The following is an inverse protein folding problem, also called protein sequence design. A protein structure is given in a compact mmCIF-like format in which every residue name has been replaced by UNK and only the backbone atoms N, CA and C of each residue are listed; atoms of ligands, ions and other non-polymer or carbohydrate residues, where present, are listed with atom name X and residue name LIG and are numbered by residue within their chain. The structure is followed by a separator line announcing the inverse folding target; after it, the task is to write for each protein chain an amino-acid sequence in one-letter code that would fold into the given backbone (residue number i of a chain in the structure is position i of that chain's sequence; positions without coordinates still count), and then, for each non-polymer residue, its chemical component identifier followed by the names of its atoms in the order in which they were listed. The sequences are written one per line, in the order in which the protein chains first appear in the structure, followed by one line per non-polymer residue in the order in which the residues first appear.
data_IF_334883968514
#
_entry.id   IF_334883968514
#
_cell.length_a   1.000
_cell.length_b   1.000
_cell.length_c   1.000
_cell.angle_alpha   90.00
_cell.angle_beta   90.00
_cell.angle_gamma   90.00
#
_symmetry.space_group_name_H-M   'P 1'
#
loop_
_entity.id
_entity.type
_entity.pdbx_description
1 polymer ?
#
# COMPACT_ATOMS: atom_id res chain seq x y z
N UNK A 1 -19.73 11.65 8.74
CA UNK A 1 -18.44 11.59 7.66
C UNK A 1 -17.37 12.60 8.26
N UNK A 2 -16.00 12.30 8.59
CA UNK A 2 -15.28 13.04 8.95
C UNK A 2 -14.73 14.27 7.77
N UNK A 3 -14.69 15.07 8.24
CA UNK A 3 -14.13 16.21 6.77
C UNK A 3 -12.75 15.91 6.09
N UNK A 4 -12.95 16.30 4.54
CA UNK A 4 -12.26 15.55 3.73
C UNK A 4 -11.08 16.93 3.80
N UNK A 5 -11.26 17.95 4.41
CA UNK A 5 -10.13 18.66 4.72
C UNK A 5 -8.98 18.82 6.36
N UNK A 6 -9.64 17.73 6.79
CA UNK A 6 -8.88 17.50 8.08
C UNK A 6 -7.17 16.76 7.60
N UNK A 7 -7.58 15.97 6.90
CA UNK A 7 -6.42 15.68 5.98
C UNK A 7 -4.74 16.46 5.16
N UNK A 8 -5.18 17.43 4.44
CA UNK A 8 -4.20 18.49 4.19
C UNK A 8 -3.78 19.63 5.74
N UNK A 9 -4.87 19.85 6.35
CA UNK A 9 -4.38 20.42 7.36
C UNK A 9 -3.78 20.06 8.50
N UNK A 10 -3.62 18.35 8.97
CA UNK A 10 -2.84 18.04 9.61
C UNK A 10 -1.50 17.58 8.75
N UNK A 11 -1.43 17.50 7.40
CA UNK A 11 -0.12 17.61 6.55
C UNK A 11 0.15 19.08 7.23
N UNK A 12 -0.62 20.07 6.72
CA UNK A 12 -0.14 21.96 6.97
C UNK A 12 0.72 21.82 8.59
N UNK A 13 0.06 21.23 9.56
CA UNK A 13 0.64 21.73 10.56
C UNK A 13 1.60 20.59 11.22
N UNK A 14 1.86 19.50 10.39
CA UNK A 14 2.85 18.53 10.66
C UNK A 14 4.34 19.46 9.89
N UNK A 15 3.83 19.80 8.59
CA UNK A 15 5.05 20.26 7.76
C UNK A 15 5.41 21.81 8.78
N UNK A 16 4.57 22.29 9.12
CA UNK A 16 4.70 23.75 10.10
C UNK A 16 5.66 23.60 11.52
N UNK A 17 5.15 22.33 12.24
CA UNK A 17 6.06 22.16 13.42
C UNK A 17 7.36 21.54 13.13
N UNK A 18 7.20 20.44 12.15
CA UNK A 18 8.61 19.78 11.47
C UNK A 18 10.01 21.14 11.50
N UNK A 19 9.44 22.08 10.53
CA UNK A 19 9.89 23.13 9.52
C UNK A 19 10.54 23.82 11.31
N UNK A 20 9.53 24.16 11.61
CA UNK A 20 9.56 24.90 13.26
C UNK A 20 11.20 24.11 13.85
N UNK A 21 10.97 22.73 13.82
CA UNK A 21 11.92 22.07 15.09
C UNK A 21 13.16 22.40 14.17
N UNK A 22 13.43 22.39 12.97
CA UNK A 22 14.63 22.47 12.31
C UNK A 22 15.20 24.11 12.20
N UNK A 23 14.65 24.89 12.01
CA UNK A 23 14.64 25.99 12.66
C UNK A 23 15.41 26.44 13.96
N UNK A 24 14.90 25.81 14.78
CA UNK A 24 15.33 25.69 16.04
C UNK A 24 16.55 24.57 16.23
N UNK A 25 17.08 24.32 15.64
CA UNK A 25 17.80 23.11 15.48
C UNK A 25 17.56 22.24 16.38
N UNK A 26 16.85 21.49 16.91
CA UNK A 26 16.17 20.41 17.89
C UNK A 26 16.32 19.20 16.68
N UNK A 27 15.90 19.29 15.58
CA UNK A 27 16.17 18.10 15.05
C UNK A 27 16.94 18.77 13.18
N UNK A 28 17.75 17.72 12.73
CA UNK A 28 18.46 17.78 11.48
C UNK A 28 17.41 17.67 10.64
N UNK A 29 17.81 18.24 9.51
CA UNK A 29 17.10 18.27 7.94
C UNK A 29 17.41 16.90 7.50
N UNK A 30 16.14 16.63 7.18
CA UNK A 30 15.52 14.97 6.38
C UNK A 30 16.81 14.03 5.40
N UNK A 31 17.16 15.01 4.86
CA UNK A 31 18.45 14.50 4.46
C UNK A 31 19.92 14.53 4.97
N UNK A 32 20.27 15.36 5.93
CA UNK A 32 21.67 15.34 7.03
C UNK A 32 20.97 14.30 8.09
N UNK A 33 20.00 13.76 7.81
CA UNK A 33 19.18 12.23 8.84
C UNK A 33 19.54 11.06 7.58
N UNK A 34 19.25 11.34 6.84
CA UNK A 34 19.98 9.92 5.65
C UNK A 34 20.89 10.31 5.02
N UNK A 35 21.31 10.63 5.22
CA UNK A 35 23.37 10.82 4.85
C UNK A 35 23.87 9.77 5.98
N UNK A 36 23.24 10.31 7.13
CA UNK A 36 23.77 9.81 8.15
C UNK A 36 23.23 8.34 8.00
N UNK A 37 22.46 7.99 7.90
CA UNK A 37 21.59 6.70 7.65
C UNK A 37 22.32 5.97 6.48
N UNK A 38 22.94 6.67 5.80
CA UNK A 38 23.87 6.14 4.17
C UNK A 38 25.25 5.82 4.94
N UNK A 39 25.53 6.64 5.37
CA UNK A 39 27.04 6.62 6.46
C UNK A 39 27.07 5.45 7.62
N UNK A 40 26.18 5.69 8.43
CA UNK A 40 26.16 4.18 9.02
C UNK A 40 25.77 3.07 8.53
N UNK A 41 25.41 2.81 7.60
CA UNK A 41 25.06 1.52 6.44
C UNK A 41 25.85 1.60 5.58
N UNK A 42 26.78 2.11 5.46
CA UNK A 42 28.03 2.04 4.25
C UNK A 42 28.56 0.39 4.17
N UNK A 43 27.98 -0.18 3.16
CA UNK A 43 28.80 -1.76 2.85
C UNK A 43 27.16 -2.30 3.28
N UNK A 44 25.71 -2.12 3.83
CA UNK A 44 24.78 -3.03 3.92
C UNK A 44 23.36 -2.41 3.13
N UNK A 45 24.19 -1.18 3.10
CA UNK A 45 22.55 -0.29 1.91
C UNK A 45 21.80 -1.34 1.32
N UNK A 46 22.37 -2.43 0.49
CA UNK A 46 21.53 -3.24 0.11
C UNK A 46 20.54 -3.80 1.20
N UNK A 47 21.07 -4.50 1.83
CA UNK A 47 20.45 -5.26 3.02
C UNK A 47 19.29 -4.51 3.96
N UNK A 48 20.10 -3.10 4.13
CA UNK A 48 19.13 -1.96 5.05
C UNK A 48 17.47 -2.28 3.61
N UNK A 49 17.49 -1.62 2.59
CA UNK A 49 16.71 -1.49 1.47
C UNK A 49 15.50 -3.06 1.57
N UNK A 50 16.39 -4.13 1.56
CA UNK A 50 15.84 -5.53 1.65
C UNK A 50 15.34 -5.62 3.30
N UNK A 51 15.39 -4.97 3.87
CA UNK A 51 14.93 -4.98 5.44
C UNK A 51 13.33 -3.92 5.25
N UNK A 52 13.64 -2.88 4.27
CA UNK A 52 12.93 -1.91 4.61
C UNK A 52 11.37 -2.46 3.61
N UNK A 53 11.88 -2.98 2.97
CA UNK A 53 10.97 -3.47 1.66
C UNK A 53 10.35 -4.61 2.88
N UNK A 54 10.87 -5.53 3.20
CA UNK A 54 10.72 -6.99 3.66
C UNK A 54 9.65 -6.24 4.80
N UNK A 55 9.45 -5.03 5.33
CA UNK A 55 8.98 -4.95 6.73
C UNK A 55 7.69 -4.44 6.18
N UNK A 56 7.74 -3.53 5.07
CA UNK A 56 6.55 -2.73 4.54
C UNK A 56 5.60 -3.70 4.00
N UNK A 57 6.41 -4.98 3.16
CA UNK A 57 5.26 -5.77 2.47
C UNK A 57 4.74 -7.19 2.90
N UNK A 58 4.78 -7.30 4.71
CA UNK A 58 4.45 -8.22 5.59
C UNK A 58 3.01 -7.03 6.08
N UNK A 59 1.46 -7.75 5.95
CA UNK A 59 0.28 -7.50 6.42
C UNK A 59 0.53 -7.09 7.93
N UNK A 60 0.04 -5.75 8.13
CA UNK A 60 0.61 -5.02 9.35
C UNK A 60 1.42 -4.48 9.78
N UNK A 61 2.69 -4.79 9.34
CA UNK A 61 3.86 -4.20 9.64
C UNK A 61 3.96 -2.86 8.94
N UNK A 62 3.30 -3.13 7.50
CA UNK A 62 3.58 -2.05 6.43
C UNK A 62 2.58 -1.31 6.20
N UNK A 63 1.44 -1.13 7.70
CA UNK A 63 0.58 -0.07 7.58
C UNK A 63 1.48 1.05 8.80
N UNK A 64 2.34 0.70 9.18
CA UNK A 64 2.70 1.07 10.75
C UNK A 64 3.94 2.01 10.20
N UNK A 65 4.91 1.17 8.85
CA UNK A 65 6.24 1.30 8.68
C UNK A 65 5.97 2.21 7.09
N UNK A 66 6.41 3.15 7.25
CA UNK A 66 6.24 4.02 5.78
C UNK A 66 7.34 3.63 4.56
N UNK A 67 7.70 1.94 4.20
CA UNK A 67 8.83 1.38 3.76
C UNK A 67 9.16 2.26 2.22
N UNK A 68 7.94 2.60 1.55
CA UNK A 68 8.20 2.85 -0.14
C UNK A 68 9.08 4.26 0.18
N UNK A 69 8.82 5.22 1.26
CA UNK A 69 9.09 6.74 1.04
C UNK A 69 10.60 6.37 1.33
N UNK A 70 10.80 5.76 2.19
CA UNK A 70 12.21 5.48 2.64
C UNK A 70 13.25 4.42 1.49
N UNK A 71 12.58 3.88 1.13
CA UNK A 71 13.06 3.54 -0.38
C UNK A 71 13.86 4.00 -1.60
N UNK A 72 12.69 4.86 -1.90
CA UNK A 72 12.27 5.43 -2.86
C UNK A 72 14.05 6.84 -2.76
N UNK A 73 13.90 7.69 -1.26
CA UNK A 73 14.67 8.22 -1.18
C UNK A 73 16.38 7.56 -0.51
N UNK A 74 16.50 5.94 -0.02
CA UNK A 74 17.54 6.08 -0.42
C UNK A 74 18.37 5.43 -1.18
N UNK A 75 17.40 4.73 -2.64
CA UNK A 75 17.99 4.29 -3.59
C UNK A 75 18.09 6.07 -4.67
N UNK A 76 17.55 7.17 -4.41
CA UNK A 76 17.66 8.41 -4.72
C UNK A 76 19.71 8.86 -4.52
N UNK A 77 19.50 9.11 -2.94
CA UNK A 77 20.46 9.69 -2.22
C UNK A 77 21.75 8.86 -2.69
N UNK A 78 21.45 7.25 -2.79
CA UNK A 78 22.54 6.12 -3.65
C UNK A 78 23.00 6.69 -4.68
N UNK A 79 22.69 7.43 -5.48
CA UNK A 79 23.15 7.71 -7.10
C UNK A 79 23.67 6.21 -7.56
N UNK A 80 22.95 4.99 -8.00
CA UNK A 80 22.95 3.60 -7.58
C UNK A 80 24.07 3.63 -9.64
N UNK A 81 25.07 3.11 -9.74
CA UNK A 81 25.24 2.88 -10.74
C UNK A 81 24.73 1.71 -11.85
N UNK A 82 24.54 1.47 -12.75
CA UNK A 82 23.83 0.39 -13.69
C UNK A 82 24.35 -1.11 -13.07
N UNK A 83 25.26 -1.30 -12.02
CA UNK A 83 25.36 -2.48 -11.63
C UNK A 83 24.48 -2.58 -10.30
N UNK A 84 24.37 -1.09 -9.68
CA UNK A 84 23.47 -0.87 -8.68
C UNK A 84 22.37 -1.06 -8.42
N UNK A 85 21.97 -1.04 -9.98
CA UNK A 85 20.19 -0.83 -9.99
C UNK A 85 19.93 -1.77 -10.31
N UNK A 86 20.70 -3.18 -10.72
CA UNK A 86 19.93 -4.81 -11.08
C UNK A 86 20.28 -4.93 -9.27
N UNK A 87 21.78 -5.25 -8.84
CA UNK A 87 21.36 -5.52 -7.23
C UNK A 87 20.18 -4.91 -6.57
N UNK A 88 19.84 -3.38 -6.47
CA UNK A 88 18.81 -2.84 -6.00
C UNK A 88 17.50 -3.57 -6.34
N UNK A 89 17.50 -3.91 -7.86
CA UNK A 89 16.21 -4.49 -7.94
C UNK A 89 15.87 -6.00 -7.89
N UNK A 90 16.87 -6.88 -7.35
CA UNK A 90 16.93 -8.12 -7.54
C UNK A 90 16.76 -8.36 -5.55
N UNK A 91 17.49 -7.17 -4.79
CA UNK A 91 17.37 -7.26 -3.36
C UNK A 91 15.88 -6.79 -3.24
N UNK A 92 14.85 -5.93 -4.43
CA UNK A 92 13.29 -5.33 -3.56
C UNK A 92 12.62 -6.20 -4.20
N UNK A 93 12.74 -6.83 -5.14
CA UNK A 93 12.00 -8.79 -5.66
C UNK A 93 12.51 -9.51 -5.05
N UNK A 94 13.32 -9.89 -4.06
CA UNK A 94 14.05 -10.89 -2.78
C UNK A 94 12.61 -10.11 -1.63
N UNK A 95 13.20 -9.12 -1.29
CA UNK A 95 12.16 -8.72 -0.29
C UNK A 95 10.80 -9.09 -0.65
N UNK A 96 10.04 -8.70 -1.58
CA UNK A 96 8.50 -8.90 -1.97
C UNK A 96 8.27 -9.98 -2.15
N UNK A 97 8.80 -11.09 -2.63
CA UNK A 97 8.59 -12.38 -3.04
C UNK A 97 8.32 -12.95 -1.66
N UNK A 98 9.78 -12.37 -0.32
CA UNK A 98 9.76 -12.95 0.91
C UNK A 98 8.03 -12.72 1.62
N UNK A 99 8.17 -11.32 1.47
CA UNK A 99 6.92 -10.75 1.89
C UNK A 99 5.73 -11.50 1.37
N UNK A 100 5.37 -11.92 0.67
CA UNK A 100 4.55 -12.10 -0.04
C UNK A 100 4.29 -14.09 0.46
N UNK A 101 5.16 -14.60 0.70
CA UNK A 101 5.57 -16.23 1.31
C UNK A 101 5.31 -16.03 2.51
N UNK A 102 5.48 -14.98 3.23
CA UNK A 102 5.21 -14.67 4.55
C UNK A 102 3.79 -14.67 5.15
N UNK A 103 2.85 -13.82 4.39
CA UNK A 103 1.69 -12.84 4.33
C UNK A 103 0.68 -14.15 3.56
N UNK A 104 1.47 -15.12 2.12
CA UNK A 104 0.88 -16.24 2.31
C UNK A 104 1.01 -17.34 3.31
N UNK A 105 1.47 -17.60 4.12
CA UNK A 105 1.72 -18.50 5.61
C UNK A 105 1.05 -18.35 6.15
N UNK A 106 1.12 -16.83 6.80
CA UNK A 106 0.15 -16.10 7.17
C UNK A 106 -1.55 -16.12 7.69
N UNK A 107 -1.67 -15.82 5.96
CA UNK A 107 -3.27 -16.58 5.90
C UNK A 107 -3.00 -17.93 6.21
N UNK A 108 -2.30 -18.69 5.25
CA UNK A 108 -2.74 -19.95 5.24
C UNK A 108 -2.82 -21.17 7.26
N UNK A 109 -2.36 -20.34 7.75
CA UNK A 109 -2.11 -21.00 9.12
C UNK A 109 -3.41 -20.18 10.03
N UNK A 110 -4.05 -18.94 9.36
CA UNK A 110 -5.17 -18.84 10.10
C UNK A 110 -5.92 -19.05 9.45
N UNK A 111 -6.41 -19.92 8.09
CA UNK A 111 -7.48 -20.16 7.43
C UNK A 111 -8.29 -21.37 8.57
N UNK A 112 -8.99 -20.98 8.65
CA UNK A 112 -10.26 -21.91 9.68
C UNK A 112 -10.67 -23.20 8.69
N UNK A 113 -9.92 -24.48 9.15
CA UNK A 113 -11.13 -25.33 8.42
C UNK A 113 -12.42 -25.84 7.87
N UNK A 114 -12.70 -25.03 6.99
CA UNK A 114 -14.12 -25.28 6.59
C UNK A 114 -14.61 -26.71 6.42
N UNK A 115 -15.55 -26.57 7.19
CA UNK A 115 -15.83 -28.14 7.18
C UNK A 115 -17.48 -27.98 6.24
N UNK A 116 -16.96 -27.51 5.85
CA UNK A 116 -18.38 -27.02 4.85
C UNK A 116 -18.35 -27.54 3.26
N UNK A 117 -18.00 -28.69 2.89
CA UNK A 117 -18.53 -29.37 1.37
C UNK A 117 -19.79 -28.99 1.27
N UNK A 118 -20.27 -27.79 0.44
CA UNK A 118 -21.58 -28.15 -0.33
C UNK A 118 -21.25 -28.70 -1.61
N UNK A 119 -21.73 -29.99 -2.15
CA UNK A 119 -22.06 -30.50 -3.12
C UNK A 119 -23.26 -29.96 -4.09
N UNK A 120 -23.09 -30.16 -5.20
CA UNK A 120 -23.83 -29.79 -6.19
C UNK A 120 -25.40 -29.79 -6.02
N UNK A 121 -26.56 -29.15 -5.78
CA UNK A 121 -27.88 -29.99 -5.55
C UNK A 121 -28.66 -29.18 -6.90
N UNK A 122 -29.22 -29.50 -8.23
CA UNK A 122 -29.67 -28.83 -9.12
C UNK A 122 -31.01 -28.68 -8.75
N UNK A 123 -32.17 -27.96 -9.34
CA UNK A 123 -33.38 -27.77 -9.57
C UNK A 123 -34.26 -26.74 -9.02
N UNK A 124 -35.35 -26.41 -10.22
CA UNK A 124 -36.53 -25.80 -9.98
C UNK A 124 -36.89 -24.54 -9.92
N UNK A 125 -36.88 -24.06 -10.82
CA UNK A 125 -38.54 -23.35 -11.62
C UNK A 125 -38.77 -22.32 -10.21
N UNK A 126 -38.94 -20.84 -10.80
CA UNK A 126 -39.81 -19.70 -10.87
C UNK A 126 -41.14 -20.43 -10.08
N UNK A 127 -41.16 -19.49 -8.96
CA UNK A 127 -42.85 -18.70 -8.96
C UNK A 127 -42.62 -17.85 -8.03
N UNK A 128 -43.02 -16.56 -8.55
CA UNK A 128 -43.44 -15.12 -7.49
C UNK A 128 -45.13 -15.21 -7.44
N UNK A 129 -45.61 -14.55 -6.25
CA UNK A 129 -47.06 -14.13 -5.72
C UNK A 129 -46.60 -13.29 -4.31
N UNK A 130 -47.17 -12.28 -4.56
CA UNK A 130 -46.87 -10.88 -2.82
C UNK A 130 -47.84 -11.24 -2.22
N UNK A 131 -47.71 -10.97 -0.66
CA UNK A 131 -48.10 -10.36 0.22
C UNK A 131 -47.36 -9.95 1.43
N UNK A 132 -47.88 -8.52 1.66
CA UNK A 132 -47.22 -7.73 2.93
C UNK A 132 -47.87 -8.00 4.61
N UNK A 133 -47.72 -7.13 5.29
CA UNK A 133 -46.69 -7.44 6.40
C UNK A 133 -46.84 -7.83 7.95
N UNK A 134 -45.59 -7.84 8.28
CA UNK A 134 -46.47 -8.03 10.09
C UNK A 134 -44.90 -7.20 11.19
N UNK A 135 -44.86 -6.74 12.00
CA UNK A 135 -44.10 -5.93 13.01
C UNK A 135 -43.54 -6.94 13.90
N UNK A 136 -41.57 -6.83 13.79
CA UNK A 136 -41.52 -6.96 15.48
C UNK A 136 -40.14 -6.67 15.06
N UNK A 137 -39.40 -6.20 16.42
CA UNK A 137 -37.95 -5.84 17.03
C UNK A 137 -36.93 -7.02 16.38
N UNK A 138 -36.19 -6.90 16.03
CA UNK A 138 -34.40 -6.67 16.79
C UNK A 138 -32.94 -6.18 15.64
N UNK A 139 -32.16 -5.17 16.52
CA UNK A 139 -31.22 -5.13 16.79
C UNK A 139 -30.22 -5.62 15.20
N UNK A 140 -29.69 -4.89 15.33
CA UNK A 140 -28.06 -4.44 14.44
C UNK A 140 -27.24 -5.92 14.35
N UNK A 141 -26.65 -5.49 12.58
CA UNK A 141 -25.65 -5.82 12.22
C UNK A 141 -25.38 -5.19 10.81
N UNK A 142 -24.59 -4.34 10.72
CA UNK A 142 -24.28 -3.77 9.65
C UNK A 142 -23.85 -4.74 8.31
N UNK A 143 -24.24 -5.36 7.41
CA UNK A 143 -23.72 -6.13 6.43
C UNK A 143 -22.68 -5.74 5.70
N UNK A 144 -21.80 -6.04 6.27
CA UNK A 144 -21.00 -6.40 4.83
C UNK A 144 -20.94 -7.13 3.65
N UNK A 145 -21.69 -6.33 2.44
CA UNK A 145 -22.11 -7.23 1.82
C UNK A 145 -20.60 -8.41 1.28
N UNK A 146 -20.92 -9.46 1.39
CA UNK A 146 -20.24 -10.44 0.27
C UNK A 146 -20.88 -10.45 -0.35
N UNK A 147 -20.28 -10.18 -1.84
CA UNK A 147 -20.22 -10.48 -3.06
C UNK A 147 -20.02 -11.89 -3.01
N UNK A 148 -20.44 -13.26 -3.44
CA UNK A 148 -20.95 -14.35 -3.64
C UNK A 148 -20.06 -14.85 -5.09
N UNK A 149 -18.89 -15.39 -5.32
CA UNK A 149 -19.18 -16.66 -5.76
C UNK A 149 -18.90 -16.94 -7.35
N UNK A 150 -18.18 -17.61 -7.97
CA UNK A 150 -17.68 -17.86 -9.49
C UNK A 150 -17.40 -16.69 -10.62
N UNK A 151 -16.12 -16.44 -10.53
CA UNK A 151 -15.80 -16.49 -12.25
C UNK A 151 -14.40 -16.68 -12.05
N UNK A 152 -13.79 -17.96 -12.86
CA UNK A 152 -12.80 -18.44 -13.60
C UNK A 152 -11.14 -17.63 -13.38
N UNK A 153 -10.22 -18.85 -13.36
CA UNK A 153 -9.30 -18.17 -13.36
C UNK A 153 -8.15 -17.27 -13.90
N UNK A 154 -8.51 -17.03 -15.16
CA UNK A 154 -8.74 -15.50 -15.65
C UNK A 154 -8.54 -14.48 -14.91
N UNK A 155 -9.39 -14.15 -13.97
CA UNK A 155 -9.41 -13.23 -12.90
C UNK A 155 -8.20 -13.23 -12.23
N UNK A 156 -7.93 -14.23 -11.55
CA UNK A 156 -6.58 -14.17 -10.57
C UNK A 156 -5.44 -13.43 -10.87
N UNK A 157 -4.92 -13.35 -12.03
CA UNK A 157 -3.81 -12.34 -13.16
C UNK A 157 -4.48 -10.79 -13.33
N UNK A 158 -5.72 -10.80 -13.42
CA UNK A 158 -6.07 -9.19 -13.39
C UNK A 158 -6.16 -8.89 -12.35
N UNK A 159 -6.73 -9.17 -10.77
CA UNK A 159 -6.39 -9.30 -9.66
C UNK A 159 -5.01 -9.22 -8.71
N UNK A 160 -4.09 -9.74 -9.60
CA UNK A 160 -3.13 -9.59 -9.23
C UNK A 160 -2.22 -8.53 -9.38
N UNK A 161 -2.14 -8.17 -10.98
CA UNK A 161 -2.11 -6.66 -11.62
C UNK A 161 -2.41 -5.75 -10.37
N UNK A 162 -3.61 -5.75 -10.46
CA UNK A 162 -4.29 -4.38 -9.57
C UNK A 162 -3.87 -4.53 -8.51
N UNK A 163 -3.30 -5.73 -7.11
CA UNK A 163 -2.67 -5.69 -5.98
C UNK A 163 -1.38 -5.03 -5.95
N UNK A 164 -0.64 -5.36 -7.18
CA UNK A 164 0.40 -5.23 -7.11
C UNK A 164 0.70 -3.87 -7.59
N UNK A 165 0.20 -2.88 -7.77
CA UNK A 165 0.31 -1.42 -7.85
C UNK A 165 0.59 -0.93 -6.43
N UNK A 166 0.12 -1.17 -5.58
CA UNK A 166 0.48 -1.15 -4.03
C UNK A 166 0.98 -2.01 -3.18
N UNK A 167 2.28 -2.19 -2.41
CA UNK A 167 2.45 -3.40 -1.81
C UNK A 167 2.22 -4.05 -0.58
N UNK A 168 1.01 -2.74 -0.19
CA UNK A 168 -0.13 -3.47 0.85
C UNK A 168 -1.24 -3.98 0.43
N UNK A 169 -1.19 -3.54 -0.69
CA UNK A 169 -2.74 -4.05 -1.28
C UNK A 169 -2.01 -6.01 -2.09
N UNK A 170 -0.81 -5.85 -2.05
CA UNK A 170 -0.27 -7.14 -2.96
C UNK A 170 -0.37 -8.10 -1.53
N UNK A 171 0.01 -7.29 -0.21
CA UNK A 171 0.17 -8.39 0.92
C UNK A 171 -0.98 -8.85 1.65
N UNK A 172 -2.29 -8.13 1.14
CA UNK A 172 -3.52 -8.39 1.49
C UNK A 172 -4.08 -9.45 0.63
N UNK A 173 -3.60 -9.51 -0.74
CA UNK A 173 -3.79 -10.41 -1.85
C UNK A 173 -3.50 -11.46 -2.11
N UNK A 174 -2.03 -11.48 -1.12
CA UNK A 174 -1.03 -13.45 -0.84
C UNK A 174 -1.90 -13.25 0.35
N UNK A 175 -2.60 -12.59 1.20
CA UNK A 175 -2.72 -13.26 2.30
C UNK A 175 -4.51 -13.84 2.41
N UNK A 176 -5.19 -13.35 1.56
CA UNK A 176 -6.62 -14.22 1.42
C UNK A 176 -6.39 -15.69 0.78
N UNK A 177 -4.93 -15.03 -0.77
CA UNK A 177 -4.65 -16.63 -1.13
C UNK A 177 -4.00 -17.83 -0.25
N UNK A 178 -3.43 -17.40 0.69
CA UNK A 178 -2.82 -18.59 1.85
C UNK A 178 -4.45 -18.64 2.58
N UNK A 179 -5.16 -17.79 3.11
CA UNK A 179 -6.42 -18.14 3.63
C UNK A 179 -7.09 -19.21 3.00
N UNK A 180 -7.53 -18.87 1.45
CA UNK A 180 -7.84 -19.52 0.42
C UNK A 180 -7.60 -21.25 0.57
N UNK A 181 -6.29 -21.56 0.75
CA UNK A 181 -5.49 -22.55 0.06
C UNK A 181 -5.22 -22.92 -1.37
N UNK A 182 -5.13 -21.50 -1.79
CA UNK A 182 -5.08 -21.31 -3.28
C UNK A 182 -3.28 -21.95 -3.94
N UNK A 183 -3.22 -22.07 -4.95
CA UNK A 183 -1.73 -23.19 -5.34
C UNK A 183 -0.74 -21.41 -5.10
N UNK A 184 0.30 -22.29 -4.10
CA UNK A 184 1.59 -21.28 -4.12
C UNK A 184 2.25 -20.71 -5.67
N UNK A 185 1.84 -21.13 -6.60
CA UNK A 185 2.62 -20.62 -7.89
C UNK A 185 1.86 -19.27 -7.71
N UNK A 186 0.82 -18.40 -7.28
CA UNK A 186 1.10 -16.98 -7.48
C UNK A 186 2.22 -16.16 -6.99
N UNK A 187 2.67 -16.49 -5.76
CA UNK A 187 3.95 -16.19 -5.26
C UNK A 187 5.07 -15.95 -6.16
N UNK A 188 5.31 -17.16 -6.79
CA UNK A 188 6.30 -17.21 -7.71
C UNK A 188 5.76 -15.96 -9.17
N UNK A 189 4.57 -16.18 -9.61
CA UNK A 189 4.15 -15.05 -10.49
C UNK A 189 4.71 -13.45 -10.38
N UNK A 190 3.98 -13.36 -8.89
CA UNK A 190 3.92 -12.23 -7.96
C UNK A 190 5.74 -11.73 -7.93
N UNK A 191 5.94 -12.54 -8.21
CA UNK A 191 7.86 -12.26 -7.81
C UNK A 191 8.28 -11.87 -9.28
N UNK A 192 8.36 -13.03 -10.07
CA UNK A 192 8.53 -13.01 -11.60
C UNK A 192 8.21 -11.81 -12.36
N UNK A 193 7.20 -11.11 -11.72
CA UNK A 193 6.19 -10.17 -12.84
C UNK A 193 6.66 -8.73 -11.77
N UNK A 194 7.10 -8.46 -10.72
CA UNK A 194 7.99 -7.41 -10.23
C UNK A 194 8.84 -7.05 -10.42
N UNK A 195 9.72 -8.08 -11.23
CA UNK A 195 11.13 -7.99 -11.35
C UNK A 195 11.50 -6.43 -12.66
N UNK A 196 10.38 -6.86 -13.39
CA UNK A 196 9.98 -5.72 -14.56
C UNK A 196 10.23 -4.36 -14.26
N UNK A 197 8.99 -4.46 -13.48
CA UNK A 197 7.93 -3.30 -12.55
C UNK A 197 9.35 -2.48 -11.57
N UNK A 198 9.86 -3.33 -10.85
CA UNK A 198 11.18 -2.77 -9.88
C UNK A 198 12.19 -2.18 -10.93
N UNK A 199 12.01 -2.85 -11.74
CA UNK A 199 13.77 -2.19 -12.84
C UNK A 199 13.68 -0.82 -13.44
N UNK A 200 12.47 -0.91 -13.75
CA UNK A 200 12.01 0.44 -14.54
C UNK A 200 11.79 1.47 -13.92
N UNK A 201 11.02 0.79 -12.44
CA UNK A 201 11.17 1.93 -10.92
C UNK A 201 12.01 1.97 -10.94
N UNK A 202 13.46 1.74 -10.23
CA UNK A 202 14.69 1.77 -10.14
C UNK A 202 15.64 2.62 -11.05
N UNK A 203 14.88 2.35 -12.29
CA UNK A 203 15.69 3.16 -13.49
C UNK A 203 15.22 4.13 -13.53
N UNK A 204 13.96 4.46 -13.75
CA UNK A 204 13.38 5.99 -13.91
C UNK A 204 13.71 6.88 -12.51
N UNK A 205 13.54 6.46 -11.23
CA UNK A 205 13.87 7.14 -9.74
C UNK A 205 15.54 7.64 -10.25
N UNK A 206 16.31 6.82 -10.77
CA UNK A 206 17.56 7.12 -10.96
C UNK A 206 17.95 8.24 -11.74
N UNK A 207 17.10 8.04 -12.86
CA UNK A 207 16.55 9.07 -14.20
C UNK A 207 16.60 10.20 -13.59
N UNK A 208 15.26 10.00 -12.64
CA UNK A 208 14.50 11.59 -12.09
C UNK A 208 15.22 11.84 -10.52
N UNK A 209 16.26 11.20 -10.58
CA UNK A 209 16.88 11.37 -8.76
C UNK A 209 17.00 13.25 -8.50
N UNK A 210 17.63 13.91 -9.48
CA UNK A 210 17.78 15.27 -9.59
C UNK A 210 16.13 15.92 -9.21
N UNK A 211 15.54 15.84 -9.87
CA UNK A 211 14.41 16.62 -9.69
C UNK A 211 13.21 16.08 -8.82
N UNK A 212 13.42 14.81 -8.41
CA UNK A 212 12.70 14.28 -7.54
C UNK A 212 13.10 14.88 -5.96
N UNK A 213 14.88 15.15 -5.53
CA UNK A 213 15.47 16.04 -4.53
C UNK A 213 15.29 16.88 -4.35
N UNK A 214 15.22 17.24 -5.65
CA UNK A 214 15.06 19.43 -5.70
C UNK A 214 13.30 19.07 -5.20
N UNK A 215 12.58 18.67 -5.76
CA UNK A 215 11.13 18.91 -5.32
C UNK A 215 10.82 18.65 -3.70
N UNK A 216 11.39 17.53 -3.49
CA UNK A 216 11.21 17.01 -1.82
C UNK A 216 12.04 18.21 -0.86
N UNK A 217 12.76 18.66 -1.18
CA UNK A 217 13.05 20.35 -0.53
C UNK A 217 12.86 21.18 -0.59
N UNK A 218 12.12 21.49 -1.45
CA UNK A 218 11.23 22.60 -1.87
C UNK A 218 9.83 22.40 -0.84
N UNK A 219 10.69 23.29 0.12
CA UNK A 219 9.39 23.24 1.11
C UNK A 219 8.44 24.14 0.85
N UNK A 220 8.69 25.45 0.00
CA UNK A 220 7.65 25.99 -0.77
C UNK A 220 6.74 25.65 -1.56
N UNK A 221 7.21 24.61 -2.41
CA UNK A 221 6.20 23.89 -3.31
C UNK A 221 5.62 22.78 -2.54
N UNK A 222 5.48 22.33 -1.66
CA UNK A 222 5.31 21.28 -0.50
C UNK A 222 4.25 21.81 0.36
N UNK A 223 4.42 23.33 0.57
CA UNK A 223 3.24 24.15 1.28
C UNK A 223 2.11 24.76 -0.21
N UNK A 224 2.83 25.38 -1.00
CA UNK A 224 2.05 25.60 -1.73
C UNK A 224 0.99 24.18 -2.66
N UNK A 225 1.42 23.28 -2.91
CA UNK A 225 0.76 21.98 -3.20
C UNK A 225 -0.40 21.92 -1.59
N UNK A 226 -0.25 21.56 -1.11
CA UNK A 226 -0.92 20.72 0.41
C UNK A 226 -2.26 22.17 0.14
N UNK A 227 -1.35 23.39 0.29
CA UNK A 227 -2.19 24.55 0.36
C UNK A 227 -3.35 24.56 -0.61
N UNK A 228 -3.37 24.46 -1.77
CA UNK A 228 -4.51 24.07 -2.83
C UNK A 228 -4.95 22.97 -2.71
N UNK A 229 -4.23 22.02 -2.00
CA UNK A 229 -5.37 19.99 -1.62
C UNK A 229 -6.21 20.83 -0.34
N UNK A 230 -5.52 21.76 0.99
CA UNK A 230 -6.51 22.20 1.82
C UNK A 230 -7.73 23.36 0.59
N UNK A 231 -7.48 24.04 0.23
CA UNK A 231 -8.30 25.00 -0.41
C UNK A 231 -9.45 23.91 -1.42
N UNK A 232 -9.44 23.02 -2.30
CA UNK A 232 -10.07 22.07 -2.96
C UNK A 232 -10.56 21.30 -2.17
N UNK A 233 -10.09 20.77 -1.01
CA UNK A 233 -11.16 20.00 0.13
C UNK A 233 -11.92 20.83 0.57
N UNK A 234 -11.36 22.02 1.17
CA UNK A 234 -12.63 22.69 2.22
C UNK A 234 -13.73 23.31 1.37
N UNK A 235 -13.17 23.39 -0.44
CA UNK A 235 -14.36 24.02 -0.67
C UNK A 235 -15.49 22.95 -0.88
N UNK A 236 -14.36 21.93 -1.19
CA UNK A 236 -15.33 20.51 -1.47
C UNK A 236 -16.76 19.88 0.09
N UNK A 237 -15.72 20.09 1.28
CA UNK A 237 -16.47 20.02 2.52
C UNK A 237 -17.38 21.16 2.30
N UNK A 238 -17.28 22.66 2.34
CA UNK A 238 -18.25 23.71 2.06
C UNK A 238 -19.86 23.34 1.07
N UNK A 239 -19.27 22.72 0.08
CA UNK A 239 -20.37 22.51 -1.07
C UNK A 239 -21.48 21.42 -0.15
N UNK A 240 -20.80 20.52 0.29
CA UNK A 240 -20.93 19.21 1.04
C UNK A 240 -21.86 19.51 2.07
N UNK A 241 -21.58 20.68 2.83
CA UNK A 241 -22.55 21.28 4.21
C UNK A 241 -23.31 21.96 3.18
N UNK A 242 -23.80 22.47 2.72
CA UNK A 242 -24.51 23.40 1.84
C UNK A 242 -25.39 22.83 1.53
N UNK A 243 -25.34 21.72 0.61
CA UNK A 243 -26.35 20.61 0.23
C UNK A 243 -27.29 19.76 0.84
N UNK A 244 -26.31 19.71 1.98
CA UNK A 244 -27.15 19.09 3.55
C UNK A 244 -28.10 19.83 4.35
N UNK A 245 -28.32 21.29 4.53
CA UNK A 245 -28.69 21.53 4.97
C UNK A 245 -30.33 22.33 3.59
#
# INVERSE_FOLDING_TARGET
MRYHSLLPLSALLSIGVFSLLIHLDIMPSGITILEELKVAFAGYLYALILIIILAESIVYVGFYFPGQFFAVLLVVLAKPQWQDIVYLTLCMVVAATLGSCINYCLGHRLAKPNNEKKSPETDGVYHGTIQVPDHSKSEATSGVQHEDDKATEGLSIKYLLIAMIHINSLAFYMFKQGEQNRSFNVVWFAGLLNLPYYLLLIFATSVLSEEVLQLAENTMFLLSAISVWLLISGYLDYKKYRANI
#
